data_IF_788596091068
#
_entry.id   IF_788596091068
#
_cell.length_a   1.000
_cell.length_b   1.000
_cell.length_c   1.000
_cell.angle_alpha   90.00
_cell.angle_beta   90.00
_cell.angle_gamma   90.00
#
_symmetry.space_group_name_H-M   'P 1'
#
loop_
_entity.id
_entity.type
_entity.pdbx_description
1 polymer ?
#
# COMPACT_ATOMS: atom_id res chain seq x y z
N UNK A 1 -8.79 -15.56 34.52
CA UNK A 1 -7.92 -14.53 33.90
C UNK A 1 -8.22 -14.82 32.31
N UNK A 2 -8.34 -13.61 31.87
CA UNK A 2 -8.63 -13.18 30.53
C UNK A 2 -7.35 -13.62 29.15
N UNK A 3 -7.23 -14.74 28.82
CA UNK A 3 -5.89 -14.49 27.96
C UNK A 3 -6.01 -14.49 26.65
N UNK A 4 -7.50 -14.16 26.19
CA UNK A 4 -7.91 -14.17 25.12
C UNK A 4 -7.54 -12.58 24.26
N UNK A 5 -7.64 -11.64 25.34
CA UNK A 5 -7.57 -10.03 25.11
C UNK A 5 -5.84 -9.70 24.41
N UNK A 6 -5.17 -10.37 24.79
CA UNK A 6 -3.34 -10.28 24.03
C UNK A 6 -3.22 -10.76 22.60
N UNK A 7 -4.14 -12.01 22.36
CA UNK A 7 -3.91 -11.75 21.08
C UNK A 7 -4.90 -11.77 20.03
N UNK A 8 -5.92 -11.18 20.19
CA UNK A 8 -6.49 -10.24 19.27
C UNK A 8 -5.52 -8.31 18.84
N UNK A 9 -5.25 -7.78 20.21
CA UNK A 9 -4.34 -6.96 19.73
C UNK A 9 -3.29 -7.07 19.08
N UNK A 10 -2.37 -7.75 18.95
CA UNK A 10 -0.99 -8.44 18.54
C UNK A 10 -1.82 -8.71 16.83
N UNK A 11 -2.80 -9.01 16.84
CA UNK A 11 -3.27 -9.49 15.25
C UNK A 11 -3.33 -8.56 14.64
N UNK A 12 -4.26 -7.58 15.16
CA UNK A 12 -4.29 -5.87 14.37
C UNK A 12 -3.16 -5.25 14.33
N UNK A 13 -2.64 -5.10 15.52
CA UNK A 13 -0.59 -4.50 15.18
C UNK A 13 0.17 -5.11 13.73
N UNK A 14 -0.11 -6.76 13.63
CA UNK A 14 0.28 -7.43 12.94
C UNK A 14 -0.08 -6.88 11.41
N UNK A 15 -1.83 -7.17 11.36
CA UNK A 15 -2.08 -6.54 9.76
C UNK A 15 -2.02 -5.22 9.55
N UNK A 16 -1.72 -4.11 10.47
CA UNK A 16 -1.87 -2.91 10.30
C UNK A 16 -0.02 -2.49 9.67
N UNK A 17 0.81 -3.38 10.46
CA UNK A 17 2.14 -3.32 9.89
C UNK A 17 2.46 -3.56 8.27
N UNK A 18 1.37 -4.72 7.81
CA UNK A 18 1.68 -5.25 7.14
C UNK A 18 0.96 -4.55 5.34
N UNK A 19 0.13 -3.89 6.00
CA UNK A 19 -0.82 -2.66 4.98
C UNK A 19 0.02 -1.68 4.68
N UNK A 20 1.04 -1.20 6.19
CA UNK A 20 2.28 0.04 6.39
C UNK A 20 2.70 -0.84 4.78
N UNK A 21 3.74 -2.04 5.41
CA UNK A 21 4.43 -2.34 4.21
C UNK A 21 3.68 -2.34 3.03
N UNK A 22 3.06 -2.70 3.01
CA UNK A 22 2.57 -2.82 1.03
C UNK A 22 2.60 -1.42 0.65
N UNK A 23 1.49 -0.14 1.53
CA UNK A 23 1.80 0.82 1.23
C UNK A 23 2.85 1.80 0.86
N UNK A 24 4.15 1.55 1.27
CA UNK A 24 5.41 2.20 1.23
C UNK A 24 6.00 0.99 -0.17
N UNK A 25 5.78 0.09 -0.14
CA UNK A 25 6.60 -0.75 -1.11
C UNK A 25 5.48 -0.17 -2.66
N UNK A 26 4.07 0.16 -2.83
CA UNK A 26 3.41 0.69 -3.79
C UNK A 26 4.20 1.69 -3.91
N UNK A 27 4.03 2.81 -3.25
CA UNK A 27 5.07 4.36 -3.71
C UNK A 27 6.34 3.83 -3.89
N UNK A 28 7.03 3.15 -3.05
CA UNK A 28 8.47 3.26 -4.14
C UNK A 28 8.80 2.71 -5.28
N UNK A 29 7.46 1.69 -5.65
CA UNK A 29 7.60 0.71 -6.76
C UNK A 29 7.19 2.26 -7.93
N UNK A 30 5.85 2.57 -7.37
CA UNK A 30 5.20 3.81 -8.26
C UNK A 30 6.47 5.14 -9.04
N UNK A 31 6.63 5.45 -7.72
CA UNK A 31 8.03 6.75 -7.93
C UNK A 31 9.00 6.26 -9.19
N UNK A 32 9.78 5.18 -8.34
CA UNK A 32 10.96 4.53 -9.42
C UNK A 32 10.54 4.54 -11.07
N UNK A 33 9.20 4.02 -11.33
CA UNK A 33 8.52 3.77 -12.46
C UNK A 33 8.04 5.30 -13.38
N UNK A 34 7.86 6.08 -12.44
CA UNK A 34 7.92 7.38 -12.68
C UNK A 34 8.70 8.18 -13.45
N UNK A 35 9.68 7.78 -11.84
CA UNK A 35 11.17 8.64 -12.14
C UNK A 35 12.06 8.15 -13.77
N UNK A 36 12.04 6.76 -14.06
CA UNK A 36 12.61 6.23 -14.87
C UNK A 36 11.77 6.70 -16.36
N UNK A 37 10.40 7.01 -16.67
CA UNK A 37 9.98 7.56 -17.81
C UNK A 37 9.81 8.93 -17.59
N UNK A 38 9.97 9.58 -16.57
CA UNK A 38 9.60 11.46 -16.71
C UNK A 38 11.48 11.97 -16.79
N UNK A 39 12.18 11.27 -16.35
CA UNK A 39 13.54 12.11 -16.49
C UNK A 39 15.26 11.21 -17.09
N UNK A 40 14.82 11.30 -18.48
CA UNK A 40 16.19 11.14 -19.24
C UNK A 40 17.52 10.70 -18.46
N UNK A 41 18.01 10.18 -18.35
CA UNK A 41 19.60 9.69 -17.67
C UNK A 41 19.53 9.22 -16.48
N UNK A 42 18.16 9.01 -16.16
CA UNK A 42 17.95 8.12 -14.59
C UNK A 42 18.13 6.66 -14.48
N UNK A 43 18.40 6.23 -15.84
CA UNK A 43 18.60 4.70 -16.10
C UNK A 43 19.43 3.68 -15.06
N UNK A 44 20.69 4.46 -14.84
CA UNK A 44 21.85 3.78 -13.75
C UNK A 44 21.51 3.49 -12.30
N UNK A 45 20.41 5.01 -12.18
CA UNK A 45 19.91 4.78 -10.55
C UNK A 45 18.61 3.85 -10.56
N UNK A 46 17.86 4.04 -11.22
CA UNK A 46 16.67 3.12 -11.56
C UNK A 46 16.64 1.60 -11.36
N UNK A 47 17.96 1.21 -12.66
CA UNK A 47 18.48 -0.16 -12.39
C UNK A 47 18.70 -0.62 -10.78
N UNK A 48 19.72 0.53 -10.30
CA UNK A 48 20.42 0.03 -8.83
C UNK A 48 19.11 -0.07 -7.85
N UNK A 49 18.49 0.58 -7.74
CA UNK A 49 17.23 0.59 -7.18
C UNK A 49 15.88 -0.63 -7.10
N UNK A 50 16.09 -1.03 -8.78
CA UNK A 50 15.03 -2.43 -9.11
C UNK A 50 15.95 -3.45 -8.29
N UNK A 51 17.22 -3.21 -8.30
CA UNK A 51 18.13 -4.54 -7.94
C UNK A 51 18.04 -4.76 -6.50
N UNK A 52 17.73 -3.86 -5.75
CA UNK A 52 17.55 -3.37 -4.19
C UNK A 52 16.36 -4.02 -3.97
N UNK A 53 15.03 -4.19 -4.24
CA UNK A 53 13.72 -4.44 -4.76
C UNK A 53 13.47 -5.81 -4.36
N UNK A 54 13.82 -6.73 -4.98
CA UNK A 54 14.18 -8.41 -3.83
C UNK A 54 14.77 -8.46 -2.73
N UNK A 55 16.07 -7.56 -2.45
CA UNK A 55 16.07 -7.98 -1.09
C UNK A 55 14.95 -7.28 0.06
N UNK A 56 14.75 -5.75 -0.67
CA UNK A 56 13.58 -5.29 0.13
C UNK A 56 12.22 -6.19 0.67
N UNK A 57 12.39 -6.74 -0.33
CA UNK A 57 10.79 -7.84 -0.14
C UNK A 57 11.23 -8.96 0.45
N UNK A 58 12.04 -9.60 0.22
CA UNK A 58 13.21 -10.84 1.73
C UNK A 58 13.50 -10.30 2.64
N UNK A 59 13.58 -9.17 3.04
CA UNK A 59 13.83 -8.65 4.13
C UNK A 59 12.16 -7.99 5.09
N UNK A 60 11.30 -7.64 4.02
CA UNK A 60 10.07 -7.19 4.75
C UNK A 60 9.20 -8.59 4.88
N UNK A 61 9.19 -9.65 4.18
CA UNK A 61 8.83 -10.83 4.69
C UNK A 61 9.28 -11.56 5.53
N UNK A 62 10.50 -11.20 6.01
CA UNK A 62 11.37 -11.91 6.98
C UNK A 62 10.90 -11.28 8.47
N UNK A 63 10.84 -9.93 8.16
CA UNK A 63 10.42 -9.17 9.15
C UNK A 63 8.69 -9.28 9.84
N UNK A 64 8.01 -9.10 8.59
CA UNK A 64 6.43 -9.74 9.04
C UNK A 64 6.63 -11.63 9.59
N UNK A 65 6.73 -12.09 9.21
CA UNK A 65 7.13 -13.39 9.46
C UNK A 65 7.43 -13.71 11.21
N UNK A 66 8.62 -12.82 11.49
CA UNK A 66 8.77 -12.80 13.01
C UNK A 66 7.81 -12.00 13.64
N UNK A 67 7.22 -10.95 13.14
CA UNK A 67 5.94 -10.48 14.09
C UNK A 67 5.10 -11.23 13.89
N UNK A 68 4.69 -12.06 12.98
CA UNK A 68 3.66 -12.96 13.31
C UNK A 68 3.85 -14.27 14.10
N UNK A 69 5.11 -14.67 14.09
CA UNK A 69 5.00 -15.92 15.44
C UNK A 69 5.42 -15.16 16.94
N UNK A 70 5.89 -13.57 16.92
CA UNK A 70 5.68 -12.99 18.16
C UNK A 70 4.21 -12.91 18.57
N UNK A 71 3.44 -13.07 17.99
CA UNK A 71 2.07 -12.70 17.84
C UNK A 71 1.19 -14.01 17.73
N UNK A 72 1.56 -14.74 17.85
CA UNK A 72 0.76 -16.22 18.17
C UNK A 72 0.30 -16.81 17.46
N UNK A 73 0.26 -15.95 16.04
CA UNK A 73 -0.91 -16.03 14.89
C UNK A 73 -0.56 -17.45 14.05
N UNK A 74 -1.46 -18.78 14.39
CA UNK A 74 -1.44 -19.63 13.49
C UNK A 74 -1.79 -19.73 12.59
N UNK A 75 -1.74 -20.36 11.34
CA UNK A 75 -2.99 -20.24 10.20
C UNK A 75 -3.88 -20.34 9.82
N UNK A 76 -4.73 -21.26 11.42
CA UNK A 76 -6.08 -21.97 11.22
C UNK A 76 -5.90 -21.42 12.57
N UNK A 77 -5.82 -20.13 13.18
CA UNK A 77 -6.33 -19.70 14.40
C UNK A 77 -7.79 -18.92 13.92
N UNK A 78 -9.00 -19.21 14.59
CA UNK A 78 -10.08 -18.42 14.87
C UNK A 78 -10.46 -17.11 14.87
N UNK A 79 -9.38 -16.54 15.81
CA UNK A 79 -9.34 -15.10 16.26
C UNK A 79 -8.67 -14.48 14.64
N UNK A 80 -7.82 -14.87 14.16
CA UNK A 80 -7.68 -14.46 12.27
C UNK A 80 -8.06 -13.94 11.85
N UNK A 81 -9.71 -15.09 11.64
CA UNK A 81 -10.77 -15.35 10.65
C UNK A 81 -12.21 -14.18 11.51
N UNK A 82 -12.01 -14.35 12.66
CA UNK A 82 -12.72 -13.19 13.48
C UNK A 82 -12.32 -11.61 12.59
N UNK A 83 -11.25 -11.78 13.53
CA UNK A 83 -10.16 -10.68 13.05
C UNK A 83 -10.80 -9.79 11.52
N UNK A 84 -10.88 -10.51 10.37
CA UNK A 84 -11.23 -10.10 9.04
C UNK A 84 -12.09 -9.88 8.90
N UNK A 85 -13.63 -11.24 9.49
CA UNK A 85 -15.08 -11.00 9.13
C UNK A 85 -14.96 -9.85 9.98
N UNK A 86 -14.49 -9.43 10.87
CA UNK A 86 -15.33 -8.21 11.36
C UNK A 86 -15.91 -7.03 10.88
N UNK A 87 -17.52 -6.77 11.01
CA UNK A 87 -18.06 -5.98 10.20
C UNK A 87 -17.74 -4.63 10.19
N UNK A 88 -16.94 -3.92 11.36
CA UNK A 88 -16.44 -2.99 11.14
C UNK A 88 -15.65 -2.86 10.42
N UNK A 89 -14.43 -4.06 10.44
CA UNK A 89 -13.65 -3.39 9.09
C UNK A 89 -14.04 -3.81 7.69
N UNK A 90 -14.81 -4.43 7.38
CA UNK A 90 -16.03 -4.64 6.42
C UNK A 90 -16.74 -2.96 5.95
N UNK A 91 -17.20 -2.27 7.11
CA UNK A 91 -17.86 -1.03 6.66
C UNK A 91 -16.31 0.24 6.75
N UNK A 92 -15.14 -0.21 7.34
CA UNK A 92 -13.84 0.84 6.87
C UNK A 92 -13.25 0.51 5.83
N UNK A 93 -13.52 -0.58 5.33
CA UNK A 93 -13.18 -1.35 3.82
C UNK A 93 -14.07 -0.26 2.33
N UNK A 94 -15.23 -0.54 3.51
CA UNK A 94 -16.27 0.23 2.37
C UNK A 94 -15.79 1.56 1.85
N UNK A 95 -16.41 2.48 3.02
CA UNK A 95 -15.69 3.33 3.40
C UNK A 95 -14.46 4.38 2.35
N UNK A 96 -13.31 3.22 3.00
CA UNK A 96 -11.91 3.72 1.93
C UNK A 96 -11.79 3.17 0.71
N UNK A 97 -12.67 2.95 0.23
CA UNK A 97 -13.30 2.04 -1.30
C UNK A 97 -13.83 3.29 -1.92
N UNK A 98 -14.66 3.95 -1.33
CA UNK A 98 -15.64 4.92 -1.85
C UNK A 98 -15.02 6.03 -2.20
N UNK A 99 -14.47 6.23 -0.88
CA UNK A 99 -13.86 7.69 -0.48
C UNK A 99 -12.30 7.70 -1.49
N UNK A 100 -11.75 6.75 -1.74
CA UNK A 100 -10.29 6.78 -2.53
C UNK A 100 -10.95 6.58 -3.99
N UNK A 101 -11.98 6.05 -4.38
CA UNK A 101 -12.59 6.16 -5.61
C UNK A 101 -12.55 7.98 -5.90
N UNK A 102 -13.68 8.31 -5.39
CA UNK A 102 -13.71 9.90 -5.01
C UNK A 102 -12.56 10.67 -5.44
N UNK A 103 -11.31 10.69 -4.22
CA UNK A 103 -10.26 11.34 -4.64
C UNK A 103 -9.66 11.38 -6.12
N UNK A 104 -9.40 9.62 -6.08
CA UNK A 104 -8.85 9.48 -7.58
C UNK A 104 -9.48 10.02 -8.81
N UNK A 105 -10.77 10.55 -8.79
CA UNK A 105 -11.46 11.17 -9.52
C UNK A 105 -11.43 12.30 -9.92
N UNK A 106 -11.04 13.40 -8.28
CA UNK A 106 -10.92 14.67 -8.26
C UNK A 106 -9.59 15.03 -8.95
N UNK A 107 -8.73 14.08 -8.30
CA UNK A 107 -6.95 14.33 -8.43
C UNK A 107 -6.78 14.31 -10.54
N UNK A 108 -7.58 13.57 -11.24
CA UNK A 108 -7.91 13.47 -12.38
C UNK A 108 -7.58 15.05 -13.13
N UNK A 109 -8.39 15.92 -12.15
CA UNK A 109 -8.31 17.11 -12.76
C UNK A 109 -6.97 17.85 -13.27
N UNK A 110 -6.20 17.92 -11.80
CA UNK A 110 -5.09 18.68 -11.69
C UNK A 110 -4.32 17.45 -12.57
N UNK A 111 -3.96 16.11 -12.33
CA UNK A 111 -3.21 15.10 -13.30
C UNK A 111 -2.97 15.92 -14.44
N UNK A 112 -4.42 15.55 -15.45
CA UNK A 112 -4.68 16.43 -16.72
C UNK A 112 -3.99 17.43 -16.98
N UNK A 113 -4.10 18.35 -16.08
CA UNK A 113 -3.58 19.80 -16.45
C UNK A 113 -2.24 19.58 -16.04
N UNK A 114 -1.48 18.95 -15.58
CA UNK A 114 -0.45 18.81 -14.98
C UNK A 114 0.67 18.24 -16.60
N UNK A 115 -0.07 17.49 -16.96
CA UNK A 115 0.13 16.81 -18.14
C UNK A 115 -0.23 17.40 -19.40
N UNK A 116 -0.90 18.35 -19.80
CA UNK A 116 -1.06 19.34 -20.77
C UNK A 116 -0.20 20.22 -20.77
N UNK A 117 0.19 20.87 -19.87
CA UNK A 117 1.11 22.00 -19.56
C UNK A 117 3.09 21.09 -19.77
N UNK A 118 3.18 19.74 -18.94
CA UNK A 118 4.39 19.03 -19.71
C UNK A 118 4.37 18.35 -21.18
N UNK A 119 5.31 18.72 -21.57
CA UNK A 119 5.73 17.86 -23.02
C UNK A 119 6.39 16.60 -22.75
N UNK A 120 6.10 15.52 -21.91
CA UNK A 120 6.49 14.62 -21.69
C UNK A 120 5.91 13.50 -22.82
N UNK A 121 7.33 13.21 -22.95
CA UNK A 121 7.06 11.79 -24.47
C UNK A 121 6.16 10.80 -24.26
N UNK A 122 6.06 10.11 -22.89
CA UNK A 122 5.49 8.75 -22.28
C UNK A 122 4.05 9.67 -21.19
N UNK A 123 3.70 10.58 -21.81
CA UNK A 123 2.56 11.16 -20.65
C UNK A 123 1.48 10.35 -20.29
N UNK A 124 1.37 9.65 -21.21
CA UNK A 124 -0.01 8.55 -21.45
C UNK A 124 0.14 7.51 -20.34
N UNK A 125 1.52 6.66 -20.61
CA UNK A 125 2.21 5.52 -19.40
C UNK A 125 2.18 6.21 -18.35
N UNK A 126 2.70 7.40 -18.19
CA UNK A 126 3.41 7.65 -16.75
C UNK A 126 1.56 8.21 -16.19
N UNK A 127 0.93 8.87 -17.00
CA UNK A 127 -0.48 9.05 -16.11
C UNK A 127 -1.24 7.92 -15.61
N UNK A 128 -1.20 6.63 -16.39
CA UNK A 128 -1.84 5.49 -16.07
C UNK A 128 -1.08 4.83 -15.08
N UNK A 129 0.46 4.98 -14.83
CA UNK A 129 1.44 4.52 -13.63
C UNK A 129 0.94 5.62 -12.27
N UNK A 130 0.71 6.79 -12.05
CA UNK A 130 0.28 7.42 -11.43
C UNK A 130 -0.91 7.30 -11.11
N UNK A 131 -2.07 7.05 -11.80
CA UNK A 131 -3.20 6.81 -11.31
C UNK A 131 -3.67 5.38 -10.64
N UNK A 132 -3.29 4.36 -10.48
CA UNK A 132 -3.10 3.41 -10.74
C UNK A 132 -2.14 3.60 -9.14
N UNK A 133 -0.77 4.25 -8.85
CA UNK A 133 -0.55 4.28 -7.83
C UNK A 133 -1.16 5.50 -6.85
N UNK A 134 -1.85 6.72 -6.75
CA UNK A 134 -2.61 7.40 -5.87
C UNK A 134 -4.07 6.58 -5.63
N UNK A 135 -4.39 5.78 -6.38
CA UNK A 135 -5.81 4.97 -6.07
C UNK A 135 -5.35 4.00 -5.08
N UNK A 136 -4.05 2.93 -5.26
CA UNK A 136 -4.21 2.55 -4.33
C UNK A 136 -3.57 2.86 -2.89
N UNK A 137 -2.50 3.63 -3.04
CA UNK A 137 -1.90 4.54 -1.65
C UNK A 137 -2.98 5.43 -1.57
N UNK A 138 -4.25 5.87 -1.83
CA UNK A 138 -5.10 6.72 -1.15
C UNK A 138 -6.12 5.84 -0.24
N UNK A 139 -6.62 4.51 -0.96
CA UNK A 139 -6.98 3.39 -0.80
C UNK A 139 -6.49 3.18 0.93
N UNK A 140 -5.40 2.59 0.60
CA UNK A 140 -4.64 1.73 1.42
C UNK A 140 -4.37 3.12 2.73
N UNK A 141 -4.17 4.08 2.74
CA UNK A 141 -4.19 5.37 3.29
C UNK A 141 -5.28 5.54 4.42
N UNK A 142 -6.58 5.40 3.28
CA UNK A 142 -7.97 5.96 4.14
C UNK A 142 -8.26 4.22 4.56
N UNK A 143 -8.25 3.53 4.31
CA UNK A 143 -7.78 2.34 5.01
C UNK A 143 -7.47 1.99 6.23
N UNK A 144 -6.24 2.58 6.70
CA UNK A 144 -5.77 2.82 7.67
C UNK A 144 -5.98 3.69 8.73
N UNK A 145 -6.58 4.35 8.14
CA UNK A 145 -7.38 5.87 9.01
C UNK A 145 -8.42 5.51 9.79
N UNK A 146 -9.57 4.77 8.62
CA UNK A 146 -10.53 4.18 8.92
C UNK A 146 -10.73 3.18 10.44
N UNK A 147 -9.63 2.39 10.41
CA UNK A 147 -9.45 1.10 10.72
C UNK A 147 -9.12 1.13 12.11
N UNK A 148 -9.36 2.32 12.48
CA UNK A 148 -9.34 3.24 14.39
C UNK A 148 -10.27 3.09 14.62
#
# INVERSE_FOLDING_TARGET
>A
MNNNTYDEDACVKYCRRSIQLALTLIVVIGLIAIAQLAIPGTEVVTKKLMLLLPVYLVISIIWLFTLRKKAGISNNSSVFRVVIEDELRMQSLNKAFRNSFLFVIISQIPIAYLFYVSSIISASIIQSILTIVLGITMFLTLFLIYDR
#
